data_IF_035200029747
#
_entry.id   IF_035200029747
#
_cell.length_a   1.000
_cell.length_b   1.000
_cell.length_c   1.000
_cell.angle_alpha   90.00
_cell.angle_beta   90.00
_cell.angle_gamma   90.00
#
_symmetry.space_group_name_H-M   'P 1'
#
loop_
_entity.id
_entity.type
_entity.pdbx_description
1 polymer ?
#
# COMPACT_ATOMS: atom_id res chain seq x y z
N UNK A 1 0.10 25.74 -6.26
CA UNK A 1 1.62 25.40 -5.99
C UNK A 1 1.32 24.78 -4.40
N UNK A 2 0.89 22.99 -4.49
CA UNK A 2 0.62 22.75 -2.89
C UNK A 2 1.18 22.45 -2.23
N UNK A 3 0.10 22.96 -0.92
CA UNK A 3 1.12 22.65 0.64
C UNK A 3 0.76 21.07 0.60
N UNK A 4 2.12 20.76 0.42
CA UNK A 4 2.27 19.21 0.37
C UNK A 4 2.30 18.64 1.69
N UNK A 5 1.24 18.45 2.12
CA UNK A 5 0.73 17.34 3.25
C UNK A 5 1.19 15.94 3.05
N UNK A 6 2.63 15.33 3.35
CA UNK A 6 3.41 14.75 3.46
C UNK A 6 2.87 13.46 4.01
N UNK A 7 2.53 12.12 3.42
CA UNK A 7 2.64 10.86 4.00
C UNK A 7 4.03 10.09 4.27
N UNK A 8 4.55 10.54 5.12
CA UNK A 8 5.90 9.60 5.17
C UNK A 8 5.06 8.29 5.49
N UNK A 9 5.94 7.16 4.79
CA UNK A 9 5.69 6.04 5.48
C UNK A 9 6.98 5.82 5.94
N UNK A 10 7.39 5.47 7.53
CA UNK A 10 8.08 5.77 8.20
C UNK A 10 8.90 3.89 7.90
N UNK A 11 9.71 3.73 7.13
CA UNK A 11 10.97 2.80 6.38
C UNK A 11 10.26 1.59 6.24
N UNK A 12 10.73 1.07 5.47
CA UNK A 12 9.56 -0.13 4.53
C UNK A 12 10.67 -1.31 5.44
N UNK A 13 11.28 -1.15 6.49
CA UNK A 13 11.62 -2.34 7.94
C UNK A 13 10.67 -2.25 8.47
N UNK A 14 8.74 -1.92 8.35
CA UNK A 14 8.20 -2.34 9.43
C UNK A 14 6.96 -3.16 8.53
N UNK A 15 6.90 -4.50 9.14
CA UNK A 15 6.48 -5.39 8.45
C UNK A 15 5.17 -5.46 8.43
N UNK A 16 4.61 -4.59 9.32
CA UNK A 16 3.37 -4.18 9.77
C UNK A 16 2.21 -2.88 9.68
N UNK A 17 0.80 -3.44 9.44
CA UNK A 17 0.22 -2.53 9.03
C UNK A 17 -0.22 -1.45 10.03
N UNK A 18 -0.41 -0.35 9.30
CA UNK A 18 -0.67 1.24 10.15
C UNK A 18 -1.87 2.30 9.69
N UNK A 19 -2.26 2.49 10.72
CA UNK A 19 -3.15 3.77 9.88
C UNK A 19 -2.58 5.05 10.42
N UNK A 20 -2.48 6.12 9.77
CA UNK A 20 -2.30 7.79 9.95
C UNK A 20 -3.18 8.58 9.06
N UNK A 21 -3.80 9.21 9.52
CA UNK A 21 -4.56 10.87 9.27
C UNK A 21 -3.72 12.08 9.45
N UNK A 22 -4.42 12.63 8.28
CA UNK A 22 -4.05 13.78 8.13
C UNK A 22 -5.16 15.03 7.55
N UNK A 23 -5.13 15.94 7.24
CA UNK A 23 -5.94 16.93 6.26
C UNK A 23 -5.66 17.86 5.25
N UNK A 24 -6.24 17.06 3.86
CA UNK A 24 -5.19 17.63 2.86
C UNK A 24 -6.41 18.80 1.85
N UNK A 25 -6.56 20.22 2.21
CA UNK A 25 -7.63 20.72 1.46
C UNK A 25 -8.41 20.95 2.17
N UNK A 26 -8.49 20.86 3.13
CA UNK A 26 -9.77 20.90 4.64
C UNK A 26 -10.39 19.34 4.38
N UNK A 27 -9.98 18.78 4.15
CA UNK A 27 -10.41 17.40 3.92
C UNK A 27 -9.88 16.47 4.85
N UNK A 28 -10.34 15.85 5.56
CA UNK A 28 -9.76 14.39 6.95
C UNK A 28 -9.64 13.13 6.17
N UNK A 29 -8.19 13.14 6.02
CA UNK A 29 -7.62 11.50 4.71
C UNK A 29 -7.28 10.81 5.99
N UNK A 30 -7.79 9.32 5.84
CA UNK A 30 -6.83 8.42 6.56
C UNK A 30 -6.27 7.17 5.53
N UNK A 31 -5.28 7.29 5.50
CA UNK A 31 -4.71 5.99 5.23
C UNK A 31 -4.02 5.08 5.71
N UNK A 32 -4.45 3.88 5.20
CA UNK A 32 -3.81 2.39 6.02
C UNK A 32 -2.72 1.91 4.88
N UNK A 33 -1.34 2.36 5.40
CA UNK A 33 -0.32 1.86 5.02
C UNK A 33 -0.09 0.21 5.52
N UNK A 34 0.12 -0.81 4.23
CA UNK A 34 0.00 -2.58 4.36
C UNK A 34 1.13 -2.38 3.75
N UNK A 35 2.79 -2.53 4.28
CA UNK A 35 4.08 -2.81 4.41
C UNK A 35 3.86 -4.27 3.98
N UNK A 36 4.70 -5.19 3.12
CA UNK A 36 5.20 -6.40 2.91
C UNK A 36 3.69 -7.16 3.19
N UNK A 37 2.73 -6.60 3.07
CA UNK A 37 1.29 -7.46 2.61
C UNK A 37 1.10 -8.56 1.67
N UNK A 38 1.98 -8.34 0.37
CA UNK A 38 2.35 -9.69 -0.36
C UNK A 38 3.44 -9.61 -0.78
N UNK A 39 4.59 -9.52 0.04
CA UNK A 39 6.15 -10.02 0.01
C UNK A 39 6.26 -11.45 0.15
N UNK A 40 6.82 -12.19 -1.00
CA UNK A 40 6.98 -13.30 -1.41
C UNK A 40 7.88 -13.82 0.42
N UNK A 41 7.63 -14.86 0.73
CA UNK A 41 8.23 -15.81 2.05
C UNK A 41 8.09 -15.42 3.36
N UNK A 42 6.84 -14.60 3.58
CA UNK A 42 6.01 -14.20 4.98
C UNK A 42 5.30 -16.26 5.20
N UNK A 43 5.11 -16.22 6.53
CA UNK A 43 4.46 -17.19 6.97
C UNK A 43 2.70 -17.34 6.76
N UNK A 44 1.89 -17.69 6.18
CA UNK A 44 0.48 -17.33 5.71
C UNK A 44 -0.32 -17.21 6.72
N UNK A 45 -0.22 -17.77 8.32
CA UNK A 45 -0.70 -17.17 9.54
C UNK A 45 -0.45 -15.52 9.77
N UNK A 46 1.07 -15.05 9.29
CA UNK A 46 1.36 -13.75 9.61
C UNK A 46 0.68 -12.71 8.00
N UNK A 47 0.49 -13.41 7.55
CA UNK A 47 -0.15 -13.47 6.06
C UNK A 47 -1.50 -12.63 6.15
N UNK A 48 -2.39 -13.65 6.69
CA UNK A 48 -3.70 -13.56 7.55
C UNK A 48 -3.73 -12.27 8.08
N UNK A 49 -3.22 -12.68 9.10
CA UNK A 49 -3.33 -11.48 10.52
C UNK A 49 -3.08 -10.31 10.00
N UNK A 50 -2.10 -9.95 8.98
CA UNK A 50 -2.23 -8.57 8.38
C UNK A 50 -3.26 -7.82 7.30
N UNK A 51 -3.78 -9.18 7.37
CA UNK A 51 -4.80 -9.12 5.91
C UNK A 51 -5.88 -8.23 7.06
N UNK A 52 -6.13 -9.31 7.79
CA UNK A 52 -7.42 -8.72 8.90
C UNK A 52 -7.47 -7.80 9.66
N UNK A 53 -5.79 -7.07 10.06
CA UNK A 53 -5.29 -6.05 10.77
C UNK A 53 -6.01 -4.74 9.75
N UNK A 54 -5.29 -5.30 8.58
CA UNK A 54 -5.70 -4.00 7.33
C UNK A 54 -7.35 -3.31 7.12
N UNK A 55 -8.17 -4.88 7.11
CA UNK A 55 -9.81 -4.12 7.24
C UNK A 55 -10.51 -3.98 8.45
N UNK A 56 -9.66 -4.19 9.70
CA UNK A 56 -9.82 -3.50 10.79
C UNK A 56 -9.90 -2.08 10.81
N UNK A 57 -8.45 -2.17 10.76
CA UNK A 57 -7.73 -0.56 10.70
C UNK A 57 -8.62 0.48 9.28
N UNK A 58 -8.97 -0.26 7.78
CA UNK A 58 -9.88 0.68 7.16
C UNK A 58 -11.11 0.42 7.41
N UNK A 59 -12.29 0.10 8.55
CA UNK A 59 -13.44 -0.14 8.68
C UNK A 59 -14.13 1.30 9.27
N UNK A 60 -14.98 1.40 8.50
CA UNK A 60 -16.20 0.24 7.47
C UNK A 60 -15.82 0.31 6.47
N UNK A 61 -14.71 0.65 5.69
CA UNK A 61 -14.32 0.10 4.63
C UNK A 61 -13.68 0.81 3.89
N UNK A 62 -12.47 0.84 2.85
CA UNK A 62 -11.62 1.89 2.39
C UNK A 62 -13.26 2.48 1.10
N UNK A 63 -12.57 3.94 1.13
CA UNK A 63 -13.32 4.73 0.09
C UNK A 63 -12.64 4.55 -1.41
N UNK A 64 -10.88 4.33 -1.48
CA UNK A 64 -10.10 3.96 -2.12
C UNK A 64 -9.12 2.71 -1.97
N UNK A 65 -8.76 2.17 -2.77
CA UNK A 65 -7.68 1.48 -2.85
C UNK A 65 -6.81 1.71 -3.65
N UNK A 66 -5.24 1.89 -3.53
CA UNK A 66 -4.35 2.36 -4.41
C UNK A 66 -3.35 1.39 -4.53
N UNK A 67 -3.02 0.61 -5.55
CA UNK A 67 -1.79 0.04 -6.31
C UNK A 67 -0.90 0.72 -6.98
N UNK A 68 0.32 0.61 -5.95
CA UNK A 68 1.52 1.16 -6.02
C UNK A 68 2.82 0.34 -7.15
N UNK A 69 2.62 0.95 -8.24
CA UNK A 69 3.94 -0.13 -9.08
C UNK A 69 4.55 0.49 -9.31
N UNK A 70 5.74 0.54 -9.80
CA UNK A 70 7.20 0.66 -10.32
C UNK A 70 6.85 1.18 -12.15
N UNK A 71 7.21 2.58 -12.22
CA UNK A 71 7.10 2.47 -13.72
C UNK A 71 8.53 1.75 -14.78
N UNK A 72 7.42 1.55 -15.38
CA UNK A 72 8.13 0.77 -16.96
C UNK A 72 8.85 -0.60 -16.80
N UNK A 73 8.24 -1.18 -15.09
CA UNK A 73 8.57 -2.49 -14.72
C UNK A 73 7.58 -3.50 -13.75
N UNK A 74 6.42 -3.66 -14.82
CA UNK A 74 5.69 -4.62 -14.29
C UNK A 74 6.00 -6.12 -14.16
N UNK A 75 6.40 -6.84 -12.52
CA UNK A 75 6.80 -8.21 -12.72
C UNK A 75 5.52 -9.23 -12.67
N UNK A 76 6.33 -10.00 -12.40
CA UNK A 76 4.86 -11.86 -12.28
C UNK A 76 4.52 -11.74 -10.83
N UNK A 77 5.53 -10.85 -9.73
CA UNK A 77 4.74 -10.82 -8.38
C UNK A 77 4.50 -10.02 -8.17
N UNK A 78 4.26 -8.50 -8.89
CA UNK A 78 3.17 -7.30 -8.66
C UNK A 78 1.78 -7.96 -9.42
N UNK A 79 1.73 -8.77 -10.77
CA UNK A 79 0.44 -9.96 -11.15
C UNK A 79 0.00 -11.03 -9.90
N UNK A 80 0.76 -11.60 -9.15
CA UNK A 80 0.70 -12.22 -8.23
C UNK A 80 -0.26 -11.39 -6.82
N UNK A 81 0.39 -10.24 -6.24
CA UNK A 81 -0.26 -9.01 -5.91
C UNK A 81 -1.86 -8.99 -5.90
N UNK A 82 -1.86 -8.54 -7.69
CA UNK A 82 -3.17 -8.27 -7.81
C UNK A 82 -4.55 -9.63 -7.93
N UNK A 83 -4.11 -10.81 -7.77
CA UNK A 83 -4.83 -11.72 -7.76
C UNK A 83 -5.01 -12.11 -5.99
N UNK A 84 -4.10 -11.79 -5.37
CA UNK A 84 -4.21 -12.49 -3.75
C UNK A 84 -5.45 -11.09 -3.17
N UNK A 85 -5.44 -10.14 -3.69
CA UNK A 85 -6.29 -8.27 -3.52
C UNK A 85 -7.15 -9.18 -4.47
N UNK A 86 -7.50 -9.31 -5.40
CA UNK A 86 -9.08 -9.99 -6.03
C UNK A 86 -9.52 -11.06 -4.87
N UNK A 87 -8.89 -12.24 -4.79
CA UNK A 87 -9.22 -13.07 -3.51
C UNK A 87 -9.75 -12.52 -2.42
N UNK A 88 -9.05 -11.17 -1.84
CA UNK A 88 -9.22 -11.18 -0.65
C UNK A 88 -10.35 -10.29 -0.32
N UNK A 89 -10.50 -9.30 -1.17
CA UNK A 89 -11.25 -7.94 -1.54
C UNK A 89 -12.67 -8.07 -2.19
N UNK A 90 -12.30 -8.65 -3.12
CA UNK A 90 -13.60 -9.31 -4.12
C UNK A 90 -13.15 -8.14 -5.78
N UNK A 91 -13.46 -8.92 -6.67
CA UNK A 91 -13.51 -8.34 -7.82
C UNK A 91 -14.00 -6.71 -7.77
N UNK A 92 -15.20 -6.67 -7.12
CA UNK A 92 -15.62 -5.47 -7.14
C UNK A 92 -14.83 -4.31 -6.36
N UNK A 93 -13.58 -4.96 -5.68
CA UNK A 93 -12.85 -3.79 -5.28
C UNK A 93 -11.74 -3.15 -6.32
N UNK A 94 -11.91 -3.77 -7.40
CA UNK A 94 -11.46 -3.21 -8.58
C UNK A 94 -11.64 -1.65 -8.96
N UNK A 95 -13.16 -2.07 -9.10
CA UNK A 95 -13.66 -0.77 -8.83
C UNK A 95 -13.24 0.88 -8.20
N UNK A 96 -13.01 0.75 -7.30
CA UNK A 96 -12.45 1.49 -6.34
C UNK A 96 -10.45 1.56 -6.40
N UNK A 97 -10.26 1.02 -7.05
CA UNK A 97 -8.70 0.88 -6.56
C UNK A 97 -8.21 1.81 -8.44
N UNK A 98 -7.25 2.88 -7.88
CA UNK A 98 -6.35 3.79 -8.51
C UNK A 98 -5.17 2.90 -8.42
N UNK A 99 -5.04 3.00 -10.06
CA UNK A 99 -2.96 2.61 -9.45
C UNK A 99 -2.08 3.93 -10.29
N UNK A 100 -0.89 3.93 -9.08
CA UNK A 100 -0.23 4.74 -9.06
C UNK A 100 1.05 4.11 -9.35
N UNK A 101 1.41 4.86 -10.06
CA UNK A 101 3.05 4.73 -10.90
C UNK A 101 4.08 5.85 -10.34
N UNK A 102 5.21 5.18 -9.42
CA UNK A 102 6.15 5.37 -8.97
C UNK A 102 7.23 5.27 -9.87
N UNK A 103 8.53 6.34 -9.61
CA UNK A 103 9.97 6.25 -10.25
C UNK A 103 10.75 5.66 -8.89
N UNK A 104 11.51 5.34 -9.17
CA UNK A 104 12.77 5.02 -8.13
C UNK A 104 13.18 6.50 -8.02
N UNK A 105 13.42 7.21 -6.83
CA UNK A 105 14.40 8.53 -6.92
C UNK A 105 15.77 7.75 -7.03
N UNK A 106 16.31 8.41 -7.62
CA UNK A 106 18.00 7.97 -7.88
C UNK A 106 18.93 8.44 -6.03
N UNK A 107 18.05 9.11 -4.99
CA UNK A 107 18.92 8.92 -4.06
C UNK A 107 19.10 8.04 -2.85
N UNK A 108 18.88 6.34 -3.32
CA UNK A 108 19.08 5.64 -2.66
C UNK A 108 19.86 4.71 -2.69
N UNK A 109 20.63 4.97 -3.98
CA UNK A 109 21.92 4.45 -4.03
C UNK A 109 23.31 5.00 -3.39
N UNK A 110 23.20 6.00 -2.91
CA UNK A 110 24.09 6.40 -2.20
C UNK A 110 24.87 5.52 -0.54
N UNK A 111 24.05 5.04 0.12
CA UNK A 111 24.17 4.42 0.75
C UNK A 111 25.07 2.78 0.68
N UNK A 112 26.10 2.54 -0.19
CA UNK A 112 26.79 1.42 -0.89
C UNK A 112 28.40 1.72 -1.25
N UNK A 113 28.84 2.54 0.50
CA UNK A 113 30.24 2.52 -0.02
C UNK A 113 31.08 2.60 1.24
#
# INVERSE_FOLDING_TARGET
MGNTETFTSKDSSKDRTQKSHSTVEGQKVAVVDTPGLFKPGKHEDELVNEIKRSIDLASPGPHVFLLVLRFGMITSEELEVLEVFVRTFGRRALAYTTVVFTHRNEDEDYEAN
#
